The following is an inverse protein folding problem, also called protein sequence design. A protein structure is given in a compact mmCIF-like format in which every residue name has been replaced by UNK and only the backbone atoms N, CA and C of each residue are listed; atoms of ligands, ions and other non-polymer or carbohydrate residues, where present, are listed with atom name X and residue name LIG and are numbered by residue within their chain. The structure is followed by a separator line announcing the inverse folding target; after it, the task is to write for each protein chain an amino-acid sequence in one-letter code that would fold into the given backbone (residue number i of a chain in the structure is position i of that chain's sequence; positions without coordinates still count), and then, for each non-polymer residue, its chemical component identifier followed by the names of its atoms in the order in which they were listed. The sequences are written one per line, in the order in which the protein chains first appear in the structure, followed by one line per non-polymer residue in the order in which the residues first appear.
data_IF_292425621793
#
_entry.id   IF_292425621793
#
_cell.length_a   1.000
_cell.length_b   1.000
_cell.length_c   1.000
_cell.angle_alpha   90.00
_cell.angle_beta   90.00
_cell.angle_gamma   90.00
#
_symmetry.space_group_name_H-M   'P 1'
#
loop_
_entity.id
_entity.type
_entity.pdbx_description
1 polymer ?
#
# COMPACT_ATOMS: atom_id res chain seq x y z
N UNK A 1 -3.88 21.41 -0.88
CA UNK A 1 -4.16 20.20 -0.10
C UNK A 1 -5.62 20.17 -0.76
N UNK A 2 -6.55 19.38 -0.05
CA UNK A 2 -7.63 18.53 -0.76
C UNK A 2 -9.07 19.84 -0.19
N UNK A 3 -8.70 19.83 0.65
CA UNK A 3 -10.02 21.36 1.53
C UNK A 3 -9.03 22.88 0.91
N UNK A 4 -8.84 22.97 0.41
CA UNK A 4 -8.17 24.59 0.29
C UNK A 4 -8.86 24.91 -1.21
N UNK A 5 -8.71 26.04 -1.63
CA UNK A 5 -9.12 26.47 -3.33
C UNK A 5 -8.15 26.11 -3.99
N UNK A 6 -8.53 25.88 -5.19
CA UNK A 6 -7.40 25.74 -6.49
C UNK A 6 -6.53 27.02 -6.85
N UNK A 7 -5.41 26.57 -6.49
CA UNK A 7 -4.72 28.14 -6.85
C UNK A 7 -3.55 27.77 -8.31
N UNK A 8 -3.98 28.78 -9.37
CA UNK A 8 -2.87 28.04 -10.41
C UNK A 8 -1.66 28.85 -10.24
N UNK A 9 -1.08 28.24 -10.90
CA UNK A 9 0.24 27.88 -10.94
C UNK A 9 0.70 28.64 -12.48
N UNK A 10 1.40 29.14 -13.31
CA UNK A 10 1.91 28.98 -14.74
C UNK A 10 2.87 27.94 -14.90
N UNK A 11 3.00 27.04 -15.70
CA UNK A 11 4.31 26.29 -16.27
C UNK A 11 5.08 27.24 -16.90
N UNK A 12 6.17 26.82 -16.76
CA UNK A 12 7.23 27.65 -17.45
C UNK A 12 7.64 26.70 -18.67
N UNK A 13 7.89 27.07 -19.65
CA UNK A 13 8.37 26.28 -21.19
C UNK A 13 9.71 26.27 -21.06
N UNK A 14 10.41 25.10 -21.01
CA UNK A 14 11.29 24.15 -21.30
C UNK A 14 11.65 23.87 -22.31
N UNK A 15 12.72 24.46 -23.17
CA UNK A 15 13.65 23.28 -24.28
C UNK A 15 14.44 22.40 -23.53
N UNK A 16 14.27 21.10 -24.72
CA UNK A 16 15.30 20.12 -24.61
C UNK A 16 15.68 19.45 -25.49
N UNK A 17 16.39 18.78 -25.91
CA UNK A 17 16.77 17.89 -27.19
C UNK A 17 15.85 17.59 -27.39
N UNK A 18 14.79 16.48 -26.80
CA UNK A 18 13.72 16.05 -27.10
C UNK A 18 12.31 16.85 -27.31
N UNK A 19 12.70 18.17 -27.49
CA UNK A 19 11.34 19.15 -27.74
C UNK A 19 11.03 20.28 -26.72
N UNK A 20 9.91 21.09 -27.14
CA UNK A 20 9.13 22.16 -26.00
C UNK A 20 8.64 20.92 -24.86
N UNK A 21 8.66 21.19 -23.90
CA UNK A 21 7.92 20.63 -22.48
C UNK A 21 7.96 21.88 -21.57
N UNK A 22 6.64 21.65 -21.17
CA UNK A 22 5.97 22.59 -19.93
C UNK A 22 6.37 22.11 -18.42
N UNK A 23 6.68 23.11 -17.65
CA UNK A 23 7.15 22.52 -16.40
C UNK A 23 6.65 23.06 -15.23
N UNK A 24 5.61 22.83 -14.15
CA UNK A 24 5.08 23.63 -12.68
C UNK A 24 5.69 22.54 -11.91
N UNK A 25 5.50 23.38 -10.80
CA UNK A 25 6.49 23.04 -9.64
C UNK A 25 4.81 22.87 -8.62
N UNK A 26 4.86 22.21 -8.01
CA UNK A 26 3.46 21.79 -6.80
C UNK A 26 4.16 22.41 -5.24
N UNK A 27 4.03 22.50 -4.53
CA UNK A 27 4.06 23.27 -2.97
C UNK A 27 4.06 21.65 -2.41
N UNK A 28 5.90 21.60 -1.75
CA UNK A 28 5.76 20.41 -0.82
C UNK A 28 5.48 20.27 0.34
N UNK A 29 4.23 19.04 0.46
CA UNK A 29 3.73 18.90 1.52
C UNK A 29 4.82 18.07 2.75
N UNK A 30 4.63 17.77 4.03
CA UNK A 30 5.16 16.87 4.82
C UNK A 30 4.37 15.37 4.17
N UNK A 31 5.44 14.73 5.17
CA UNK A 31 4.77 13.15 4.91
C UNK A 31 3.24 12.69 5.02
N UNK A 32 2.54 12.06 5.06
CA UNK A 32 1.17 12.08 4.75
C UNK A 32 0.47 13.03 3.99
N UNK A 33 1.06 14.63 3.83
CA UNK A 33 0.14 15.33 3.47
C UNK A 33 -0.23 14.78 1.63
N UNK A 34 -1.41 15.26 1.42
CA UNK A 34 -1.56 14.99 0.04
C UNK A 34 -2.11 16.13 -0.51
N UNK A 35 -2.01 16.83 -1.98
CA UNK A 35 -2.28 17.78 -2.86
C UNK A 35 -3.50 17.27 -4.19
N UNK A 36 -4.21 17.34 -4.52
CA UNK A 36 -4.92 17.58 -5.44
C UNK A 36 -4.69 18.79 -6.55
N UNK A 37 -4.55 18.34 -7.67
CA UNK A 37 -4.09 19.21 -8.82
C UNK A 37 -5.12 18.70 -10.11
N UNK A 38 -5.25 19.42 -11.24
CA UNK A 38 -5.51 19.11 -12.78
C UNK A 38 -4.57 20.52 -13.53
N UNK A 39 -4.65 19.86 -14.71
CA UNK A 39 -4.42 20.76 -15.67
C UNK A 39 -4.93 21.36 -16.73
N UNK A 40 -4.97 22.58 -17.10
CA UNK A 40 -5.12 23.51 -17.87
C UNK A 40 -4.45 24.03 -19.39
N UNK A 41 -4.70 23.40 -20.74
CA UNK A 41 -3.85 24.09 -21.42
C UNK A 41 -4.54 23.93 -22.89
N UNK A 42 -4.23 25.52 -23.46
CA UNK A 42 -4.80 25.70 -24.34
C UNK A 42 -4.18 25.04 -25.78
N UNK A 43 -4.97 24.13 -26.41
CA UNK A 43 -4.55 23.59 -27.64
C UNK A 43 -4.91 23.73 -28.88
N UNK A 44 -4.96 24.49 -29.42
CA UNK A 44 -5.50 24.58 -30.86
C UNK A 44 -6.59 25.47 -30.92
N UNK A 45 -6.02 26.54 -29.66
CA UNK A 45 -7.10 27.64 -29.48
C UNK A 45 -8.31 27.23 -28.50
N UNK A 46 -8.30 25.87 -27.67
CA UNK A 46 -9.43 25.25 -27.30
C UNK A 46 -8.88 25.06 -26.20
N UNK A 47 -9.40 25.55 -24.82
CA UNK A 47 -9.15 25.17 -23.93
C UNK A 47 -9.41 23.80 -23.13
N UNK A 48 -8.07 22.92 -22.67
CA UNK A 48 -8.39 21.70 -22.26
C UNK A 48 -7.79 21.43 -20.97
N UNK A 49 -8.50 20.23 -20.37
CA UNK A 49 -8.65 20.40 -18.96
C UNK A 49 -8.07 18.40 -18.49
N UNK A 50 -7.05 18.32 -17.72
CA UNK A 50 -6.67 17.25 -17.83
C UNK A 50 -6.60 16.70 -16.03
N UNK A 51 -7.40 15.94 -15.54
CA UNK A 51 -8.20 15.25 -16.06
C UNK A 51 -9.64 15.45 -17.10
N UNK A 52 -10.24 14.67 -17.78
CA UNK A 52 -11.17 15.91 -18.88
C UNK A 52 -12.44 16.00 -17.84
N UNK A 53 -12.59 15.54 -17.17
CA UNK A 53 -13.94 15.27 -15.78
C UNK A 53 -13.73 16.22 -15.20
N UNK A 54 -14.45 17.25 -14.84
CA UNK A 54 -14.79 18.54 -13.68
C UNK A 54 -14.71 18.00 -12.15
N UNK A 55 -15.31 16.78 -11.95
CA UNK A 55 -15.08 16.48 -10.88
C UNK A 55 -13.92 15.50 -10.75
N UNK A 56 -13.04 14.97 -11.33
CA UNK A 56 -11.98 14.18 -11.18
C UNK A 56 -10.24 15.69 -11.02
N UNK A 57 -9.30 14.76 -10.52
CA UNK A 57 -8.45 15.51 -10.05
C UNK A 57 -7.29 14.38 -9.52
N UNK A 58 -5.73 14.61 -10.15
CA UNK A 58 -4.92 13.99 -9.95
C UNK A 58 -4.84 14.05 -8.58
N UNK A 59 -4.63 13.09 -7.60
CA UNK A 59 -3.90 13.18 -5.43
C UNK A 59 -2.80 12.72 -5.88
N UNK A 60 -1.82 13.50 -5.35
CA UNK A 60 -0.40 12.80 -4.93
C UNK A 60 -0.64 12.83 -3.65
N UNK A 61 0.28 11.83 -3.05
CA UNK A 61 0.56 12.11 -1.44
C UNK A 61 1.91 11.68 -1.32
N UNK A 62 2.19 12.65 -0.49
CA UNK A 62 3.82 12.69 -0.03
C UNK A 62 4.51 11.91 1.10
N UNK A 63 5.31 11.60 0.79
CA UNK A 63 5.67 10.59 1.91
C UNK A 63 7.77 11.17 1.72
N UNK A 64 8.37 10.31 3.01
CA UNK A 64 9.91 10.85 3.55
C UNK A 64 10.66 9.67 2.71
N UNK A 65 12.01 9.89 2.57
CA UNK A 65 11.81 8.65 1.51
C UNK A 65 12.59 7.25 2.61
N UNK A 66 12.36 5.89 2.04
CA UNK A 66 12.59 4.99 3.07
C UNK A 66 13.99 4.02 2.68
N UNK A 67 14.93 3.92 3.45
CA UNK A 67 16.21 3.12 3.61
C UNK A 67 16.01 2.14 2.42
N UNK A 68 16.92 1.75 1.55
CA UNK A 68 16.84 1.13 0.68
C UNK A 68 17.03 -0.47 1.43
N UNK A 69 17.52 -0.59 2.33
CA UNK A 69 17.95 -1.60 3.11
C UNK A 69 16.99 -2.05 3.43
N UNK A 70 15.89 -1.43 3.87
CA UNK A 70 14.61 -1.80 4.56
C UNK A 70 13.31 -1.81 3.48
N UNK A 71 13.36 -1.08 2.08
CA UNK A 71 12.51 -1.48 1.22
C UNK A 71 12.99 -1.98 0.48
N UNK A 72 13.92 -2.79 -0.01
CA UNK A 72 13.89 -4.03 -0.80
C UNK A 72 14.02 -4.84 -0.21
N UNK A 73 14.01 -5.55 1.16
CA UNK A 73 14.12 -6.46 1.39
C UNK A 73 12.35 -6.62 1.75
N UNK A 74 12.02 -5.89 2.55
CA UNK A 74 9.91 -5.55 2.47
C UNK A 74 9.33 -6.05 1.28
N UNK A 75 10.11 -5.04 -0.01
CA UNK A 75 8.79 -5.06 -1.20
C UNK A 75 9.20 -6.91 -2.22
N UNK A 76 10.84 -7.59 -1.89
CA UNK A 76 11.11 -8.55 -2.26
C UNK A 76 10.26 -9.90 -1.55
N UNK A 77 10.51 -10.09 -0.21
CA UNK A 77 9.72 -10.73 0.79
C UNK A 77 7.96 -10.55 0.39
N UNK A 78 7.49 -9.41 0.29
CA UNK A 78 6.20 -10.03 -0.04
C UNK A 78 5.55 -10.22 -1.31
N UNK A 79 6.48 -10.14 -2.51
CA UNK A 79 6.34 -10.96 -3.61
C UNK A 79 6.92 -12.28 -3.58
N UNK A 80 7.53 -12.38 -3.22
CA UNK A 80 7.87 -13.69 -3.01
C UNK A 80 6.66 -14.70 -2.34
N UNK A 81 6.27 -14.11 -1.30
CA UNK A 81 5.19 -14.64 -0.06
C UNK A 81 3.91 -14.37 -1.14
N UNK A 82 3.55 -13.88 -1.95
CA UNK A 82 2.28 -13.77 -2.73
C UNK A 82 2.67 -15.11 -3.65
N UNK A 83 3.54 -15.28 -4.17
CA UNK A 83 3.72 -16.66 -5.30
C UNK A 83 3.67 -17.52 -4.14
N UNK A 84 4.51 -17.83 -3.61
CA UNK A 84 4.24 -18.99 -2.60
C UNK A 84 3.25 -19.02 -2.17
N UNK A 85 2.56 -18.42 -1.57
CA UNK A 85 0.93 -18.42 -1.36
C UNK A 85 -0.17 -18.88 -2.27
N UNK A 86 0.10 -18.16 -3.40
CA UNK A 86 -0.69 -18.39 -4.87
C UNK A 86 -0.25 -20.39 -5.04
N UNK A 87 1.00 -20.22 -5.52
CA UNK A 87 1.26 -22.02 -5.33
C UNK A 87 0.86 -23.06 -4.46
N UNK A 88 0.62 -22.51 -3.26
CA UNK A 88 -0.18 -23.44 -2.05
C UNK A 88 -1.58 -23.56 -2.06
N UNK A 89 -1.93 -22.57 -2.56
CA UNK A 89 -3.69 -22.74 -2.94
C UNK A 89 -3.73 -23.36 -4.11
N UNK A 90 -2.98 -23.44 -5.19
CA UNK A 90 -2.97 -24.42 -6.41
C UNK A 90 -2.44 -25.82 -5.94
N UNK A 91 -1.50 -25.92 -4.89
CA UNK A 91 -1.44 -27.19 -4.16
C UNK A 91 -2.38 -28.02 -3.57
N UNK A 92 -3.35 -26.84 -3.18
CA UNK A 92 -4.39 -27.40 -2.14
C UNK A 92 -5.35 -27.84 -3.52
N UNK A 93 -6.14 -27.13 -4.34
CA UNK A 93 -7.11 -28.04 -5.29
C UNK A 93 -6.31 -29.10 -6.17
N UNK A 94 -5.16 -29.39 -6.77
CA UNK A 94 -4.60 -29.90 -8.11
C UNK A 94 -3.48 -31.37 -6.51
N UNK A 95 -2.80 -30.82 -6.04
CA UNK A 95 -1.81 -31.72 -5.82
C UNK A 95 -0.84 -31.36 -4.59
N UNK A 96 -1.11 -31.42 -3.55
CA UNK A 96 -1.59 -31.36 -2.18
C UNK A 96 0.25 -31.96 -1.58
N UNK A 97 1.00 -32.33 -2.61
CA UNK A 97 1.97 -32.79 -2.19
C UNK A 97 3.14 -31.82 -1.07
N UNK A 98 3.26 -30.66 -1.53
CA UNK A 98 4.08 -29.39 -1.04
C UNK A 98 3.85 -28.47 0.07
N UNK A 99 2.07 -28.81 0.02
CA UNK A 99 1.55 -27.69 0.12
C UNK A 99 1.40 -26.58 1.30
N UNK A 100 1.64 -27.84 2.26
CA UNK A 100 1.91 -27.47 4.04
C UNK A 100 3.84 -26.58 3.87
N UNK A 101 4.49 -27.09 3.73
CA UNK A 101 6.20 -26.21 3.54
C UNK A 101 5.92 -25.08 2.80
N UNK A 102 4.85 -25.00 1.70
CA UNK A 102 4.51 -23.80 0.91
C UNK A 102 3.44 -22.20 1.84
N UNK A 103 2.76 -23.17 2.56
CA UNK A 103 1.82 -22.55 3.19
C UNK A 103 2.96 -21.56 4.55
N UNK A 104 3.52 -22.74 5.24
CA UNK A 104 4.65 -22.24 6.41
C UNK A 104 5.87 -21.25 5.84
N UNK A 105 5.93 -21.15 4.58
CA UNK A 105 7.46 -20.60 3.79
C UNK A 105 6.28 -19.46 3.39
N UNK A 106 5.41 -19.13 3.12
CA UNK A 106 4.16 -18.15 2.95
C UNK A 106 4.28 -16.97 4.09
N UNK A 107 3.52 -17.96 5.27
CA UNK A 107 3.36 -17.15 6.57
C UNK A 107 5.14 -16.52 7.40
N UNK A 108 5.96 -17.35 6.80
CA UNK A 108 7.40 -17.13 7.20
C UNK A 108 7.55 -15.40 6.40
N UNK A 109 7.50 -15.63 5.29
CA UNK A 109 7.71 -14.51 4.15
C UNK A 109 6.53 -13.50 4.75
N UNK A 110 5.83 -13.69 4.97
CA UNK A 110 4.62 -12.06 5.27
C UNK A 110 5.00 -12.28 7.00
N UNK A 111 5.25 -12.70 7.68
CA UNK A 111 6.01 -12.41 9.12
C UNK A 111 7.16 -11.44 9.11
N UNK A 112 8.09 -11.80 7.68
CA UNK A 112 8.85 -10.93 8.09
C UNK A 112 9.10 -9.63 7.37
N UNK A 113 8.38 -10.31 5.95
CA UNK A 113 8.20 -8.91 5.28
C UNK A 113 7.01 -8.08 5.30
N UNK A 114 5.83 -8.52 5.97
CA UNK A 114 4.96 -7.68 5.93
C UNK A 114 5.17 -7.13 7.43
N UNK A 115 4.63 -7.76 8.62
CA UNK A 115 4.83 -7.90 9.81
C UNK A 115 5.88 -7.03 10.63
N UNK A 116 7.07 -7.24 10.31
CA UNK A 116 8.21 -6.45 10.80
C UNK A 116 8.59 -5.23 9.62
N UNK A 117 9.05 -5.86 8.67
CA UNK A 117 9.44 -4.72 7.59
C UNK A 117 8.17 -4.21 7.34
N UNK A 118 7.42 -4.41 7.16
CA UNK A 118 6.42 -3.44 6.92
C UNK A 118 5.74 -1.94 7.72
N UNK A 119 6.06 -2.14 8.74
CA UNK A 119 5.48 -1.59 9.90
C UNK A 119 6.86 -0.39 10.04
N UNK A 120 8.20 -1.16 9.92
CA UNK A 120 9.39 -0.12 9.91
C UNK A 120 9.82 1.00 8.17
N UNK A 121 8.66 0.28 6.87
CA UNK A 121 8.66 0.94 5.94
C UNK A 121 7.66 2.21 6.22
N UNK A 122 6.19 1.82 6.75
CA UNK A 122 5.71 3.10 7.45
C UNK A 122 6.38 4.13 8.49
N UNK A 123 7.25 3.82 9.31
CA UNK A 123 7.89 4.23 9.92
C UNK A 123 8.70 5.39 9.36
N UNK A 124 9.31 4.82 8.33
CA UNK A 124 10.48 5.80 7.74
C UNK A 124 9.38 6.77 6.63
N UNK A 125 8.16 6.13 6.30
CA UNK A 125 7.57 6.85 4.97
C UNK A 125 6.70 8.06 5.49
N UNK A 126 6.08 7.64 7.20
CA UNK A 126 5.31 8.26 7.20
C UNK A 126 4.96 8.98 9.24
N UNK A 127 5.65 8.22 9.44
CA UNK A 127 6.50 8.86 11.01
C UNK A 127 6.01 7.86 12.25
N UNK A 128 5.16 6.92 11.50
CA UNK A 128 4.04 6.13 12.47
C UNK A 128 4.66 4.45 12.48
N UNK A 129 4.51 3.62 13.09
CA UNK A 129 4.62 2.15 12.30
C UNK A 129 3.46 1.63 11.97
N UNK A 130 2.21 1.50 13.03
CA UNK A 130 0.97 0.74 12.48
C UNK A 130 0.21 1.82 12.67
N UNK A 131 -0.52 2.32 11.72
CA UNK A 131 -2.43 2.92 11.39
C UNK A 131 -3.36 2.05 11.20
N UNK A 132 -3.57 0.83 11.66
CA UNK A 132 -4.28 0.12 11.07
C UNK A 132 -4.87 -0.28 12.46
N UNK A 133 -6.02 -1.47 12.30
CA UNK A 133 -6.55 -1.98 13.34
C UNK A 133 -5.69 -2.52 14.55
N UNK A 134 -5.79 -2.16 16.42
CA UNK A 134 -6.99 -1.64 16.63
C UNK A 134 -6.83 0.05 16.96
N UNK A 135 -5.08 0.33 16.44
CA UNK A 135 -5.18 1.59 16.63
C UNK A 135 -5.80 2.79 15.79
N UNK A 136 -5.87 2.30 14.36
CA UNK A 136 -6.29 3.18 13.42
C UNK A 136 -7.34 2.60 12.44
N UNK A 137 -7.54 2.93 11.36
CA UNK A 137 -8.30 2.63 10.15
C UNK A 137 -7.45 2.46 8.75
N UNK A 138 -6.11 2.61 8.62
CA UNK A 138 -5.71 2.22 7.63
C UNK A 138 -5.05 1.22 6.66
N UNK A 139 -6.49 1.12 5.43
CA UNK A 139 -6.38 0.21 4.82
C UNK A 139 -5.24 -0.78 4.41
N UNK A 140 -4.17 0.04 4.72
CA UNK A 140 -2.96 -1.18 3.84
C UNK A 140 -2.22 -1.86 5.08
N UNK A 141 -2.31 -1.29 6.67
CA UNK A 141 -1.98 -2.32 7.45
C UNK A 141 -3.35 -2.95 7.50
N UNK A 142 -4.61 -2.82 7.63
CA UNK A 142 -5.25 -3.51 8.00
C UNK A 142 -5.52 -4.95 6.80
N UNK A 143 -5.59 -4.67 5.79
CA UNK A 143 -4.68 -6.15 4.34
C UNK A 143 -4.25 -6.40 4.98
N UNK A 144 -2.79 -6.14 5.67
CA UNK A 144 -1.31 -7.14 5.62
C UNK A 144 -2.43 -8.23 7.06
N UNK A 145 -2.65 -7.01 7.99
CA UNK A 145 -3.72 -8.06 8.70
C UNK A 145 -4.45 -9.21 9.01
N UNK A 146 -5.42 -8.79 8.01
CA UNK A 146 -6.36 -9.93 7.48
C UNK A 146 -5.41 -11.09 6.64
N UNK A 147 -4.57 -10.80 5.84
CA UNK A 147 -3.73 -11.65 5.08
C UNK A 147 -2.65 -12.24 6.19
N UNK A 148 -2.23 -11.76 7.32
CA UNK A 148 -1.60 -12.34 8.15
C UNK A 148 -2.19 -13.78 8.94
N UNK A 149 -3.18 -13.42 9.24
CA UNK A 149 -4.16 -13.94 9.96
C UNK A 149 -4.76 -15.26 9.77
N UNK A 150 -5.35 -15.09 8.22
CA UNK A 150 -5.52 -15.82 7.28
C UNK A 150 -4.85 -17.05 7.17
N UNK A 151 -3.04 -16.72 7.19
CA UNK A 151 -2.29 -17.53 6.30
C UNK A 151 -2.12 -18.25 8.04
N UNK A 152 -2.16 -17.75 9.51
CA UNK A 152 -1.72 -17.95 11.41
C UNK A 152 -2.99 -19.42 10.95
N UNK A 153 -4.20 -19.11 10.63
CA UNK A 153 -5.28 -20.02 10.70
C UNK A 153 -5.11 -21.04 9.37
N UNK A 154 -4.80 -20.95 8.68
CA UNK A 154 -4.57 -21.79 7.58
C UNK A 154 -3.44 -22.87 8.16
N UNK A 155 -2.18 -22.30 8.68
CA UNK A 155 -0.86 -22.92 8.95
C UNK A 155 -1.23 -23.89 10.25
N UNK A 156 -2.39 -22.98 11.35
CA UNK A 156 -3.09 -24.09 12.52
C UNK A 156 -3.38 -25.24 12.34
N UNK A 157 -4.40 -25.58 10.89
CA UNK A 157 -5.39 -26.44 10.76
C UNK A 157 -4.49 -27.26 9.88
N UNK A 158 -3.34 -26.77 9.25
CA UNK A 158 -2.37 -27.74 8.69
C UNK A 158 -1.34 -28.36 9.74
N UNK A 159 -1.26 -27.43 10.14
CA UNK A 159 0.03 -28.20 10.99
C UNK A 159 1.40 -28.03 10.68
N UNK A 160 2.06 -28.29 11.90
CA UNK A 160 3.99 -28.47 11.08
C UNK A 160 4.38 -29.86 10.88
N UNK A 161 3.70 -31.07 10.97
CA UNK A 161 4.27 -32.34 10.95
C UNK A 161 4.31 -32.65 9.34
N UNK A 162 4.87 -32.45 8.23
CA UNK A 162 4.97 -32.86 7.06
C UNK A 162 3.82 -34.57 6.62
N UNK A 163 5.31 -35.20 7.46
CA UNK A 163 4.01 -36.59 7.26
C UNK A 163 2.71 -36.84 7.97
N UNK A 164 2.20 -35.74 8.19
CA UNK A 164 0.58 -35.96 8.28
C UNK A 164 -0.30 -35.92 6.93
N UNK A 165 -1.11 -37.00 6.56
CA UNK A 165 -1.84 -36.71 5.62
C UNK A 165 -2.40 -35.05 5.25
N UNK A 166 -2.57 -34.59 4.44
CA UNK A 166 -3.47 -33.10 4.53
C UNK A 166 -4.89 -33.81 4.24
N UNK A 167 -5.58 -32.73 5.79
CA UNK A 167 -7.10 -33.23 5.45
C UNK A 167 -7.63 -32.29 4.40
N UNK A 168 -8.71 -32.84 4.03
CA UNK A 168 -9.89 -31.81 3.51
C UNK A 168 -10.05 -30.09 3.98
N UNK A 169 -9.97 -30.51 5.28
CA UNK A 169 -10.09 -29.00 6.15
C UNK A 169 -9.21 -28.20 5.81
N UNK A 170 -8.04 -28.77 5.69
CA UNK A 170 -6.63 -28.64 5.68
C UNK A 170 -6.30 -27.73 4.13
N UNK A 171 -6.96 -28.22 3.33
CA UNK A 171 -6.97 -27.85 1.78
C UNK A 171 -7.82 -26.93 1.84
N UNK A 172 -8.59 -26.49 2.01
CA UNK A 172 -9.84 -25.98 2.37
C UNK A 172 -9.36 -24.57 3.08
N UNK A 173 -9.06 -24.43 4.12
CA UNK A 173 -8.28 -23.47 4.60
C UNK A 173 -7.24 -22.53 4.35
N UNK A 174 -6.40 -23.36 3.52
CA UNK A 174 -5.03 -23.07 3.07
C UNK A 174 -5.70 -22.45 1.43
N UNK A 175 -6.44 -22.87 0.88
CA UNK A 175 -7.01 -22.35 -0.12
C UNK A 175 -8.09 -21.01 0.22
N UNK A 176 -9.02 -20.64 1.01
CA UNK A 176 -9.44 -19.62 1.63
C UNK A 176 -8.31 -18.71 1.79
N UNK A 177 -6.96 -18.73 2.57
CA UNK A 177 -5.98 -17.83 2.82
C UNK A 177 -5.65 -17.60 1.90
N UNK A 178 -5.19 -17.95 0.45
CA UNK A 178 -4.98 -17.72 -0.48
C UNK A 178 -5.71 -16.89 -1.58
N UNK A 179 -7.16 -17.22 -1.42
CA UNK A 179 -8.27 -16.13 -1.76
C UNK A 179 -7.73 -14.83 -1.15
N UNK A 180 -8.17 -15.17 0.63
CA UNK A 180 -8.02 -14.00 0.97
C UNK A 180 -6.93 -12.81 0.85
N UNK A 181 -6.05 -13.82 0.79
CA UNK A 181 -4.47 -12.72 0.25
C UNK A 181 -4.62 -12.11 -1.05
N UNK A 182 -5.43 -12.77 -2.05
CA UNK A 182 -5.40 -12.23 -3.79
C UNK A 182 -6.33 -11.16 -3.74
N UNK A 183 -7.40 -11.26 -2.96
CA UNK A 183 -8.42 -10.23 -2.73
C UNK A 183 -7.44 -9.12 -1.98
N UNK A 184 -6.97 -9.12 -1.25
CA UNK A 184 -6.02 -7.95 -0.38
C UNK A 184 -5.07 -7.07 -1.38
N UNK A 185 -4.03 -8.51 -2.31
CA UNK A 185 -3.37 -7.58 -3.28
C UNK A 185 -3.97 -6.93 -4.68
N UNK A 186 -5.14 -7.43 -4.47
CA UNK A 186 -6.07 -6.72 -6.00
C UNK A 186 -6.68 -4.94 -5.09
N UNK A 187 -6.65 -4.99 -4.23
CA UNK A 187 -6.93 -3.34 -3.24
C UNK A 187 -5.57 -2.74 -3.34
N UNK A 188 -5.38 -1.60 -4.18
CA UNK A 188 -4.69 -0.88 -4.35
C UNK A 188 -3.66 -0.18 -2.83
N UNK A 189 -3.01 -0.54 -2.67
CA UNK A 189 -2.00 0.28 -1.54
C UNK A 189 -2.49 1.90 -1.53
N UNK A 190 -1.91 2.21 -0.27
CA UNK A 190 -2.55 3.61 0.23
C UNK A 190 -3.80 4.55 -0.05
N UNK A 191 -4.75 3.19 -0.78
CA UNK A 191 -5.76 4.44 -1.20
C UNK A 191 -6.60 4.81 0.07
N UNK A 192 -6.65 4.53 1.21
CA UNK A 192 -6.85 5.35 2.25
C UNK A 192 -6.21 4.88 3.68
N UNK A 193 -4.73 5.47 3.27
CA UNK A 193 -3.89 5.41 4.47
C UNK A 193 -3.77 6.61 5.34
N UNK A 194 -3.01 6.57 6.31
CA UNK A 194 -2.70 7.96 7.14
C UNK A 194 -2.71 9.24 6.23
N UNK A 195 -3.75 9.87 7.00
CA UNK A 195 -4.20 11.47 6.32
C UNK A 195 -3.19 12.77 7.48
N UNK A 196 -2.70 13.67 6.70
CA UNK A 196 -1.87 14.67 7.50
C UNK A 196 -3.54 15.52 7.90
N UNK A 197 -2.74 15.57 9.28
CA UNK A 197 -3.89 16.93 9.80
C UNK A 197 -3.75 18.16 9.85
N UNK A 198 -3.91 18.57 8.82
CA UNK A 198 -3.70 20.42 8.39
C UNK A 198 -3.82 21.25 9.41
N UNK A 199 -5.28 21.21 10.12
CA UNK A 199 -5.13 21.72 11.10
C UNK A 199 -4.77 21.78 12.45
N UNK A 200 -3.98 20.60 12.76
CA UNK A 200 -2.68 21.07 14.15
C UNK A 200 -1.31 21.51 13.48
N UNK A 201 -1.10 21.24 11.70
CA UNK A 201 0.15 21.75 11.39
C UNK A 201 -0.01 23.01 11.17
N UNK A 202 -1.01 24.10 10.74
CA UNK A 202 -1.32 25.44 10.60
C UNK A 202 -1.26 26.36 11.83
N UNK A 203 -1.45 25.70 12.99
CA UNK A 203 -1.48 25.98 14.35
C UNK A 203 -0.11 25.97 15.00
N UNK A 204 0.95 25.77 14.00
CA UNK A 204 2.40 25.52 14.10
C UNK A 204 2.84 24.04 15.28
N UNK A 205 1.82 22.86 14.89
CA UNK A 205 2.60 21.39 15.46
C UNK A 205 3.24 20.76 14.97
N UNK A 206 3.88 20.04 15.52
CA UNK A 206 4.89 19.32 14.19
C UNK A 206 4.14 18.03 13.54
N UNK A 207 4.60 18.43 12.26
CA UNK A 207 4.10 17.85 11.06
C UNK A 207 3.98 16.08 11.22
N UNK A 208 4.93 15.53 12.12
CA UNK A 208 5.48 14.03 12.18
C UNK A 208 4.43 13.66 12.96
N UNK A 209 3.36 14.89 14.24
CA UNK A 209 2.61 14.14 14.85
C UNK A 209 1.19 14.31 14.64
N UNK A 210 1.10 14.74 13.82
CA UNK A 210 -0.36 15.49 13.01
C UNK A 210 -0.55 14.33 12.21
N UNK A 211 -0.69 13.32 12.48
CA UNK A 211 -1.12 12.28 11.37
C UNK A 211 -2.02 11.46 11.90
N UNK A 212 -2.96 11.39 11.33
CA UNK A 212 -4.54 11.00 11.84
C UNK A 212 -4.25 9.72 11.48
N UNK A 213 -4.66 8.77 11.82
CA UNK A 213 -4.64 7.21 11.53
C UNK A 213 -6.16 6.62 11.08
N UNK A 214 -6.47 7.51 10.45
CA UNK A 214 -7.91 7.48 9.77
C UNK A 214 -9.18 6.72 10.52
N UNK A 215 -9.10 7.38 11.76
CA UNK A 215 -10.34 7.66 12.88
C UNK A 215 -10.99 8.80 12.70
N UNK A 216 -12.08 8.70 11.84
CA UNK A 216 -12.94 9.73 11.65
C UNK A 216 -13.95 9.20 12.44
#
# INVERSE_FOLDING_TARGET
RTDDDFTPVTMETVTSESGTQFEGALPKQPAAGKLQYYIEAEIAGQARRFPEQADQFVLIRFKDPVPDGVLIPHVTLMIISILLGMRSGLSALFAPYNMKQLAWATLCGMTVGGMILGPMVQKYAFGEYWTGFPLGGDWTDNKMLFMFLAWVFACSVVGLNPRKKNTTTGRIAVFTATIVMTVCYLIPHSMGGSDLDYSQVDKGGDPSKAIETGRK
#
